data_IF_800275119978
#
_entry.id   IF_800275119978
#
_cell.length_a   1.000
_cell.length_b   1.000
_cell.length_c   1.000
_cell.angle_alpha   90.00
_cell.angle_beta   90.00
_cell.angle_gamma   90.00
#
_symmetry.space_group_name_H-M   'P 1'
#
loop_
_entity.id
_entity.type
_entity.pdbx_description
1 polymer ?
#
# COMPACT_ATOMS: atom_id res chain seq x y z
N UNK A 1 -3.69 -9.12 -7.45
CA UNK A 1 -4.41 -8.20 -9.41
C UNK A 1 -3.23 -8.06 -9.78
N UNK A 2 -3.50 -8.42 -10.96
CA UNK A 2 -2.58 -8.44 -12.01
C UNK A 2 -2.85 -6.43 -12.64
N UNK A 3 -1.41 -6.27 -13.05
CA UNK A 3 -1.35 -4.70 -13.71
C UNK A 3 -2.15 -5.29 -15.21
N UNK A 4 -1.71 -3.98 -16.22
CA UNK A 4 -2.42 -4.23 -17.33
C UNK A 4 -1.22 -5.08 -18.37
N UNK A 5 -0.02 -5.42 -18.25
CA UNK A 5 0.69 -6.18 -18.99
C UNK A 5 0.43 -7.35 -17.98
N UNK A 6 -0.27 -7.56 -17.24
CA UNK A 6 -0.28 -9.32 -16.63
C UNK A 6 0.76 -9.60 -15.56
N UNK A 7 1.29 -8.39 -14.80
CA UNK A 7 2.37 -8.56 -13.52
C UNK A 7 1.50 -8.90 -12.31
N UNK A 8 1.39 -9.55 -11.52
CA UNK A 8 0.96 -9.29 -9.95
C UNK A 8 1.96 -8.64 -9.21
N UNK A 9 0.74 -7.71 -8.71
CA UNK A 9 0.65 -6.51 -8.09
C UNK A 9 1.19 -6.81 -6.64
N UNK A 10 2.10 -6.20 -5.85
CA UNK A 10 2.41 -7.20 -4.74
C UNK A 10 2.76 -5.61 -3.73
N UNK A 11 3.10 -5.95 -2.51
CA UNK A 11 3.00 -5.14 -1.39
C UNK A 11 4.87 -4.97 -1.39
N UNK A 12 4.98 -3.41 -1.25
CA UNK A 12 6.25 -3.24 -1.95
C UNK A 12 6.33 -2.69 -3.54
N UNK A 13 5.81 -3.00 -4.58
CA UNK A 13 6.41 -2.66 -5.70
C UNK A 13 5.61 -1.03 -6.11
N UNK A 14 6.42 -0.66 -6.84
CA UNK A 14 5.83 0.90 -7.53
C UNK A 14 5.01 0.75 -8.48
N UNK A 15 4.42 1.51 -8.63
CA UNK A 15 2.83 1.49 -9.13
C UNK A 15 2.58 2.68 -10.09
N UNK A 16 2.48 2.95 -11.23
CA UNK A 16 1.85 4.31 -11.86
C UNK A 16 0.58 3.88 -12.35
N UNK A 17 -0.27 4.82 -11.62
CA UNK A 17 -1.64 5.44 -12.11
C UNK A 17 -1.98 5.95 -13.40
N UNK A 18 -2.66 5.81 -14.18
CA UNK A 18 -2.72 6.81 -15.53
C UNK A 18 -4.36 6.71 -16.13
N UNK A 19 -4.91 7.67 -16.50
CA UNK A 19 -5.96 7.73 -17.41
C UNK A 19 -7.38 8.12 -15.68
N UNK A 20 -7.42 8.38 -14.39
CA UNK A 20 -8.12 8.83 -13.30
C UNK A 20 -8.88 9.72 -13.72
N UNK A 21 -10.12 9.88 -13.63
CA UNK A 21 -10.97 10.70 -13.53
C UNK A 21 -10.37 12.80 -12.86
N UNK A 22 -9.53 11.97 -11.57
CA UNK A 22 -9.60 13.20 -10.60
C UNK A 22 -7.85 13.23 -11.06
N UNK A 23 -7.27 14.38 -11.78
CA UNK A 23 -6.10 14.54 -12.01
C UNK A 23 -4.78 14.25 -11.12
N UNK A 24 -5.38 14.44 -9.98
CA UNK A 24 -4.53 14.14 -8.37
C UNK A 24 -4.10 12.63 -8.47
N UNK A 25 -5.55 11.83 -8.91
CA UNK A 25 -4.81 10.52 -8.32
C UNK A 25 -3.67 9.88 -9.37
N UNK A 26 -3.33 10.64 -10.43
CA UNK A 26 -2.57 10.22 -11.55
C UNK A 26 -0.84 10.44 -11.10
N UNK A 27 -0.06 9.78 -11.00
CA UNK A 27 1.18 9.44 -10.26
C UNK A 27 1.59 7.92 -10.48
N UNK A 28 3.04 8.41 -9.19
CA UNK A 28 3.75 6.79 -9.07
C UNK A 28 3.02 6.44 -7.91
N UNK A 29 3.08 5.47 -7.25
CA UNK A 29 2.84 4.66 -5.97
C UNK A 29 3.51 3.65 -5.60
N UNK A 30 3.44 3.88 -4.33
CA UNK A 30 3.90 1.96 -4.21
C UNK A 30 2.93 1.82 -3.45
N UNK A 31 3.01 0.41 -3.46
CA UNK A 31 2.01 -0.56 -2.45
C UNK A 31 2.20 -0.76 -1.32
N UNK A 32 1.41 -0.22 -0.47
CA UNK A 32 1.52 -0.12 1.23
C UNK A 32 0.83 -1.73 1.51
N UNK A 33 -0.23 -2.01 0.71
CA UNK A 33 -1.43 -2.88 1.02
C UNK A 33 -1.80 -3.47 0.09
N UNK A 34 -1.49 -4.96 -0.08
CA UNK A 34 -1.98 -5.76 -0.84
C UNK A 34 -3.29 -6.31 -0.13
N UNK A 35 -4.39 -7.47 -1.03
CA UNK A 35 -5.31 -8.04 -1.16
C UNK A 35 -4.46 -9.53 -0.22
N UNK A 36 -5.19 -9.96 1.08
CA UNK A 36 -4.53 -10.85 1.76
C UNK A 36 -3.66 -10.57 2.64
N UNK A 37 -2.53 -9.53 2.62
CA UNK A 37 -1.87 -8.98 3.53
C UNK A 37 -2.15 -8.89 5.33
N UNK A 38 -1.65 -9.83 5.72
CA UNK A 38 -1.30 -9.96 7.51
C UNK A 38 -1.81 -8.17 7.85
N UNK A 39 -2.82 -8.38 8.40
CA UNK A 39 -3.40 -7.45 8.91
C UNK A 39 -4.36 -6.47 8.07
N UNK A 40 -4.56 -7.04 6.86
CA UNK A 40 -5.74 -6.01 5.85
C UNK A 40 -6.81 -6.86 5.58
N UNK A 41 -7.90 -5.96 5.91
CA UNK A 41 -9.37 -6.82 5.50
C UNK A 41 -9.87 -6.47 4.46
N UNK A 42 -9.40 -5.23 3.97
CA UNK A 42 -9.84 -4.94 2.00
C UNK A 42 -9.50 -5.82 1.26
N UNK A 43 -10.64 -5.81 0.25
CA UNK A 43 -10.04 -6.49 -1.18
C UNK A 43 -9.09 -5.17 -2.18
N UNK A 44 -9.18 -4.13 -2.03
CA UNK A 44 -8.65 -2.79 -2.04
C UNK A 44 -7.20 -3.24 -2.07
N UNK A 45 -6.60 -2.45 -2.88
CA UNK A 45 -5.01 -1.67 -2.65
C UNK A 45 -4.77 -0.91 -1.97
N UNK A 46 -3.79 -0.58 -1.14
CA UNK A 46 -3.54 0.57 -0.08
C UNK A 46 -2.33 1.42 -1.40
N UNK A 47 -2.50 1.98 -1.48
CA UNK A 47 -1.47 2.60 -2.27
C UNK A 47 -0.72 4.57 -1.98
N UNK A 48 0.56 4.18 -1.45
CA UNK A 48 1.11 5.83 -0.69
C UNK A 48 1.63 6.49 -1.95
N UNK A 49 1.50 7.68 -2.47
CA UNK A 49 2.45 8.40 -3.68
C UNK A 49 3.67 9.05 -3.24
N UNK A 50 4.64 8.65 -4.13
CA UNK A 50 6.01 8.45 -4.50
C UNK A 50 6.66 9.26 -5.39
N UNK A 51 7.50 10.46 -5.53
CA UNK A 51 7.99 10.25 -6.14
C UNK A 51 8.81 10.15 -7.37
N UNK A 52 9.32 10.13 -8.55
CA UNK A 52 9.85 9.30 -9.93
C UNK A 52 11.33 9.09 -8.82
N UNK A 53 12.21 10.11 -8.04
CA UNK A 53 13.25 9.74 -7.34
C UNK A 53 13.17 8.93 -6.08
N UNK A 54 12.03 8.09 -5.57
CA UNK A 54 11.43 7.15 -4.79
C UNK A 54 11.14 8.13 -3.43
N UNK A 55 11.37 8.61 -3.44
CA UNK A 55 11.01 10.22 -2.24
C UNK A 55 9.05 9.43 -1.79
N UNK A 56 8.95 9.14 -0.67
CA UNK A 56 7.56 9.06 -0.23
C UNK A 56 7.00 10.30 0.05
N UNK A 57 5.99 10.98 -0.28
CA UNK A 57 5.36 12.16 -0.01
C UNK A 57 4.48 11.89 1.23
N UNK A 58 5.02 13.26 1.99
CA UNK A 58 4.57 13.42 2.93
C UNK A 58 3.36 14.61 2.87
N UNK A 59 3.07 14.65 2.27
CA UNK A 59 1.49 15.58 1.46
C UNK A 59 0.43 14.92 2.46
N UNK A 60 -0.63 15.77 2.50
CA UNK A 60 -1.84 15.42 3.42
C UNK A 60 -2.82 14.26 2.32
N UNK A 61 -2.59 14.28 0.70
CA UNK A 61 -3.16 13.76 -0.10
C UNK A 61 -2.57 13.10 -0.81
N UNK A 62 -1.73 12.05 0.14
CA UNK A 62 -0.77 11.48 -0.82
C UNK A 62 -1.27 9.51 -0.78
N UNK A 63 -2.34 9.12 -0.40
CA UNK A 63 -2.74 8.06 -0.56
C UNK A 63 -4.17 7.53 -1.07
N UNK A 64 -3.84 7.14 -2.06
CA UNK A 64 -4.78 6.36 -3.61
C UNK A 64 -5.20 4.83 -2.72
N UNK A 65 -6.55 4.27 -3.14
CA UNK A 65 -6.70 2.94 -3.11
C UNK A 65 -6.74 2.59 -4.50
N UNK A 66 -6.83 1.41 -4.63
CA UNK A 66 -6.75 0.81 -6.24
C UNK A 66 -7.79 -0.51 -6.08
N UNK A 67 -8.61 -0.59 -6.49
CA UNK A 67 -9.51 0.46 -7.93
C UNK A 67 -9.64 1.56 -7.14
N UNK A 68 -9.69 2.72 -7.75
CA UNK A 68 -9.77 4.00 -7.37
C UNK A 68 -10.65 4.53 -6.53
N UNK A 69 -10.45 4.25 -4.95
CA UNK A 69 -12.15 4.86 -4.30
C UNK A 69 -12.27 6.70 -4.54
N UNK A 70 -13.25 6.94 -4.90
CA UNK A 70 -13.71 8.59 -4.60
C UNK A 70 -14.59 8.66 -3.52
N UNK A 71 -13.63 10.00 -3.30
CA UNK A 71 -14.25 10.31 -1.66
C UNK A 71 -14.66 11.81 -1.56
N UNK A 72 -15.79 12.65 -2.29
CA UNK A 72 -16.37 13.69 -2.78
C UNK A 72 -17.57 13.58 -1.98
N UNK A 73 -18.36 14.69 -1.47
CA UNK A 73 -19.87 14.57 -1.43
C UNK A 73 -21.02 14.75 -2.22
N UNK A 74 -20.34 15.19 -3.51
CA UNK A 74 -21.04 15.23 -4.78
C UNK A 74 -21.55 14.05 -5.21
N UNK A 75 -22.46 13.40 -5.22
CA UNK A 75 -22.92 11.52 -5.48
C UNK A 75 -23.46 11.65 -6.80
N UNK A 76 -23.46 12.56 -7.52
CA UNK A 76 -23.49 12.70 -9.42
C UNK A 76 -22.08 12.29 -9.46
N UNK A 77 -21.37 13.77 -9.53
CA UNK A 77 -19.84 13.47 -9.46
C UNK A 77 -18.91 11.86 -9.36
N UNK A 78 -19.47 11.73 -8.29
CA UNK A 78 -18.55 10.19 -7.60
C UNK A 78 -18.99 9.67 -8.70
N UNK A 79 -20.72 8.85 -9.16
CA UNK A 79 -21.02 8.55 -9.98
C UNK A 79 -20.40 8.35 -11.19
N UNK A 80 -20.44 9.21 -11.76
CA UNK A 80 -19.22 9.93 -12.88
C UNK A 80 -18.03 9.23 -12.97
N UNK A 81 -17.15 9.69 -11.35
CA UNK A 81 -15.60 9.57 -11.69
C UNK A 81 -15.77 7.92 -11.41
N UNK A 82 -16.52 7.44 -10.41
CA UNK A 82 -16.20 5.63 -10.35
C UNK A 82 -16.38 4.71 -12.05
N UNK A 83 -17.34 5.48 -13.20
CA UNK A 83 -17.78 5.09 -14.21
C UNK A 83 -16.18 5.13 -15.12
N UNK A 84 -16.29 6.73 -15.34
CA UNK A 84 -15.06 6.84 -15.88
C UNK A 84 -13.34 6.01 -15.77
N UNK A 85 -13.46 6.17 -14.12
CA UNK A 85 -11.85 5.10 -13.40
C UNK A 85 -12.34 3.46 -13.77
N UNK A 86 -13.70 3.20 -13.72
CA UNK A 86 -13.35 1.83 -14.34
C UNK A 86 -13.60 1.19 -15.19
N UNK A 87 -13.35 2.61 -16.21
CA UNK A 87 -13.49 2.77 -17.87
C UNK A 87 -11.91 3.25 -18.56
N UNK A 88 -11.33 3.83 -17.75
CA UNK A 88 -9.83 4.33 -18.26
C UNK A 88 -8.58 4.31 -17.13
N UNK A 89 -8.91 4.40 -15.93
CA UNK A 89 -7.66 4.03 -14.97
C UNK A 89 -7.04 3.23 -15.35
N UNK A 90 -6.18 3.17 -15.34
CA UNK A 90 -4.61 2.05 -15.67
C UNK A 90 -3.79 2.02 -14.74
N UNK A 91 -3.28 0.56 -14.21
CA UNK A 91 -2.14 0.63 -12.76
C UNK A 91 -0.75 -0.39 -13.61
N UNK A 92 0.21 -0.16 -13.72
CA UNK A 92 1.22 -0.53 -14.31
C UNK A 92 2.29 -0.58 -13.16
N UNK A 93 3.02 -1.80 -13.49
CA UNK A 93 4.40 -1.94 -12.19
C UNK A 93 5.15 -1.42 -12.93
N UNK A 94 5.99 -0.57 -12.76
CA UNK A 94 7.19 0.38 -13.02
C UNK A 94 8.74 -0.18 -12.27
N UNK A 95 9.08 -0.74 -13.23
CA UNK A 95 10.91 -1.43 -12.34
C UNK A 95 11.93 0.31 -12.69
N UNK A 96 12.69 -0.06 -11.76
CA UNK A 96 13.32 1.49 -12.22
C UNK A 96 13.42 2.81 -11.02
N UNK A 97 12.90 2.53 -10.72
CA UNK A 97 12.45 3.68 -9.35
C UNK A 97 13.01 2.96 -8.12
N UNK A 98 13.92 3.63 -7.64
CA UNK A 98 14.46 3.37 -6.48
C UNK A 98 13.32 3.34 -4.92
N UNK A 99 13.53 2.28 -4.09
CA UNK A 99 12.51 1.50 -3.64
C UNK A 99 13.38 1.47 -1.60
N UNK A 100 14.38 2.58 -2.00
CA UNK A 100 15.07 2.50 -0.51
C UNK A 100 14.10 3.21 0.13
N UNK A 101 13.49 4.09 0.47
CA UNK A 101 12.91 4.74 1.36
C UNK A 101 11.39 3.56 1.97
N UNK A 102 10.56 3.00 0.85
CA UNK A 102 10.03 2.08 0.79
C UNK A 102 10.61 0.66 1.93
N UNK A 103 11.92 0.45 1.74
CA UNK A 103 12.28 -0.73 2.51
C UNK A 103 11.95 -0.11 4.26
N UNK A 104 12.76 1.05 4.23
CA UNK A 104 13.09 1.81 5.23
C UNK A 104 11.38 1.94 6.05
N UNK A 105 10.32 2.32 4.84
CA UNK A 105 8.84 2.83 5.38
C UNK A 105 8.81 1.15 6.03
N UNK A 106 8.40 0.05 6.02
CA UNK A 106 8.15 -0.92 6.27
C UNK A 106 9.26 -1.52 7.50
N UNK A 107 10.31 -1.22 7.57
CA UNK A 107 11.21 -1.59 8.93
C UNK A 107 10.54 -0.52 9.50
N UNK A 108 10.43 0.68 9.31
CA UNK A 108 9.67 1.25 10.87
C UNK A 108 8.38 0.75 11.60
N UNK A 109 7.63 0.04 10.43
CA UNK A 109 6.03 -0.05 10.15
C UNK A 109 6.27 -1.54 11.29
N UNK A 110 7.21 -2.50 11.19
CA UNK A 110 7.88 -3.14 11.72
C UNK A 110 8.44 -3.12 13.36
N UNK A 111 8.72 -2.05 13.55
CA UNK A 111 9.75 -1.41 14.70
C UNK A 111 8.63 -1.10 15.47
N UNK A 112 7.52 -0.35 15.07
CA UNK A 112 6.34 0.53 15.89
C UNK A 112 5.49 -0.86 16.49
N UNK A 113 5.30 -2.00 15.80
CA UNK A 113 4.77 -3.10 16.56
C UNK A 113 5.56 -3.66 17.49
N UNK A 114 6.94 -3.62 17.72
CA UNK A 114 7.41 -4.05 18.86
C UNK A 114 6.73 -3.46 20.19
N UNK A 115 6.60 -2.22 20.71
CA UNK A 115 6.26 -1.64 22.04
C UNK A 115 4.25 -2.38 21.59
N UNK A 116 4.17 -2.27 20.83
CA UNK A 116 2.32 -3.32 20.89
C UNK A 116 2.35 -4.23 21.69
N UNK A 117 3.13 -5.26 21.16
CA UNK A 117 3.39 -6.68 20.94
C UNK A 117 3.67 -6.97 22.33
N UNK A 118 4.38 -6.03 22.89
CA UNK A 118 5.16 -6.11 24.16
C UNK A 118 3.75 -6.33 25.33
N UNK A 119 3.01 -5.29 24.93
CA UNK A 119 2.29 -4.49 25.91
C UNK A 119 0.99 -5.52 25.89
N UNK A 120 0.53 -6.15 24.40
CA UNK A 120 -0.77 -7.21 24.24
C UNK A 120 -0.10 -8.61 24.84
N UNK A 121 1.24 -8.37 24.82
CA UNK A 121 1.70 -10.14 25.78
C UNK A 121 1.62 -9.96 26.96
N UNK A 122 1.92 -8.83 27.55
CA UNK A 122 1.39 -8.39 29.18
C UNK A 122 0.07 -8.80 30.14
N UNK A 123 -0.76 -8.01 28.71
CA UNK A 123 -2.15 -7.98 29.03
C UNK A 123 -2.79 -9.31 29.01
N UNK A 124 -2.72 -9.86 27.86
CA UNK A 124 -3.12 -10.91 27.49
C UNK A 124 -2.51 -12.49 27.50
N UNK A 125 -1.30 -12.49 27.42
CA UNK A 125 -0.64 -13.50 27.26
C UNK A 125 -0.04 -13.72 25.56
N UNK A 126 1.60 -14.29 25.47
CA UNK A 126 2.11 -14.83 24.16
C UNK A 126 1.28 -15.61 23.53
N UNK A 127 0.50 -16.52 24.14
CA UNK A 127 -0.12 -17.16 23.73
C UNK A 127 -1.43 -16.63 22.61
N UNK A 128 -1.88 -15.54 23.40
CA UNK A 128 -3.41 -14.89 22.58
C UNK A 128 -3.47 -14.78 21.00
N UNK A 129 -4.28 -15.09 20.58
CA UNK A 129 -4.86 -14.56 19.23
C UNK A 129 -3.99 -12.93 18.64
N UNK A 130 -4.30 -12.11 19.57
CA UNK A 130 -3.47 -10.76 19.37
C UNK A 130 -2.22 -10.70 18.89
N UNK A 131 -1.50 -11.53 20.02
CA UNK A 131 -0.77 -11.56 19.94
C UNK A 131 0.19 -12.06 18.53
N UNK A 132 -0.38 -13.30 18.59
CA UNK A 132 0.37 -14.22 16.99
C UNK A 132 -0.24 -13.34 15.96
N UNK A 133 -0.97 -12.76 15.64
CA UNK A 133 -1.72 -11.49 14.73
C UNK A 133 -0.91 -10.34 14.65
N UNK A 134 -0.31 -9.72 15.66
CA UNK A 134 0.56 -8.62 15.41
C UNK A 134 2.16 -8.95 14.99
N UNK A 135 2.73 -10.67 15.63
CA UNK A 135 3.75 -11.16 15.50
C UNK A 135 3.85 -11.73 14.06
N UNK A 136 2.74 -11.92 13.73
CA UNK A 136 2.59 -12.68 11.58
C UNK A 136 2.94 -11.29 11.58
N UNK A 137 1.73 -9.71 11.45
CA UNK A 137 2.40 -8.44 11.01
C UNK A 137 3.77 -7.84 11.06
N UNK A 138 4.27 -8.58 12.02
CA UNK A 138 5.55 -7.43 11.89
C UNK A 138 6.55 -8.66 11.39
N UNK A 139 6.43 -9.63 11.31
CA UNK A 139 7.41 -10.71 10.24
C UNK A 139 6.92 -10.49 8.82
N UNK A 140 5.77 -10.31 8.83
CA UNK A 140 5.06 -9.88 7.04
C UNK A 140 5.99 -8.65 6.79
N UNK A 141 6.09 -7.28 7.48
CA UNK A 141 6.92 -6.15 6.79
C UNK A 141 8.35 -6.16 6.68
N UNK A 142 8.78 -7.40 7.78
CA UNK A 142 10.45 -7.08 8.11
C UNK A 142 10.97 -7.97 6.30
N UNK A 143 9.83 -9.26 6.24
CA UNK A 143 9.83 -10.06 4.97
C UNK A 143 10.16 -9.40 3.69
N UNK A 144 9.16 -8.43 3.95
CA UNK A 144 8.40 -6.73 2.79
C UNK A 144 9.65 -5.96 2.02
N UNK A 145 10.42 -5.77 3.62
CA UNK A 145 11.62 -4.79 3.57
C UNK A 145 13.04 -5.40 2.77
N UNK A 146 12.92 -6.52 3.72
CA UNK A 146 14.07 -7.20 3.01
C UNK A 146 14.18 -8.00 2.14
N UNK A 147 12.84 -8.10 1.25
CA UNK A 147 12.58 -8.83 -0.25
C UNK A 147 12.99 -7.24 -0.82
N UNK A 148 12.71 -6.32 -0.34
CA UNK A 148 13.08 -4.85 -1.56
C UNK A 148 14.40 -4.59 -1.18
N UNK A 149 15.30 -4.70 -0.23
CA UNK A 149 16.35 -4.46 -0.08
C UNK A 149 17.63 -5.74 -0.91
N UNK A 150 16.49 -6.91 -1.06
CA UNK A 150 17.54 -8.16 -1.73
C UNK A 150 17.37 -7.74 -3.34
N UNK A 151 16.63 -6.63 -4.04
CA UNK A 151 16.44 -6.34 -5.15
C UNK A 151 17.22 -5.18 -5.61
N UNK A 152 17.44 -4.34 -4.68
CA UNK A 152 17.97 -3.18 -5.20
C UNK A 152 19.41 -2.91 -5.28
#
# INVERSE_FOLDING_TARGET
>A
MTDKNGIEIKTGDIVEITGSYFKTDNGFYFVERSEGDPGWLGSDYCLHKISKRGKISQAKKNICFWPIAVFISDRAKTAEARKWNQEHAEIEVKTGISRAEVADFFKEMADELTERIRRDSWNFGEESDIVKKQVNIQGYYKSVSSAILAEA
#
